data_IF_929294464965
#
_entry.id   IF_929294464965
#
_cell.length_a   1.000
_cell.length_b   1.000
_cell.length_c   1.000
_cell.angle_alpha   90.00
_cell.angle_beta   90.00
_cell.angle_gamma   90.00
#
_symmetry.space_group_name_H-M   'P 1'
#
loop_
_entity.id
_entity.type
_entity.pdbx_description
1 polymer ?
#
# COMPACT_ATOMS: atom_id res chain seq x y z
N UNK A 1 14.69 -21.50 22.76
CA UNK A 1 14.55 -20.38 21.86
C UNK A 1 13.08 -20.95 20.80
N UNK A 2 12.23 -20.30 20.56
CA UNK A 2 11.78 -20.03 19.12
C UNK A 2 12.11 -19.98 18.20
N UNK A 3 11.79 -20.52 17.04
CA UNK A 3 12.65 -20.62 15.96
C UNK A 3 12.68 -19.02 15.55
N UNK A 4 13.55 -18.64 15.41
CA UNK A 4 14.05 -17.52 14.98
C UNK A 4 13.43 -17.01 12.98
N UNK A 5 12.07 -16.70 13.77
CA UNK A 5 10.55 -16.57 12.27
C UNK A 5 11.37 -14.94 11.66
N UNK A 6 12.06 -15.34 10.80
CA UNK A 6 12.00 -13.99 10.17
C UNK A 6 10.97 -13.21 9.81
N UNK A 7 10.92 -11.92 10.21
CA UNK A 7 9.49 -10.90 10.11
C UNK A 7 8.97 -11.05 8.56
N UNK A 8 7.60 -10.87 8.68
CA UNK A 8 6.58 -10.82 7.40
C UNK A 8 6.40 -9.56 7.57
N UNK A 9 6.44 -9.30 5.76
CA UNK A 9 6.60 -8.00 5.65
C UNK A 9 5.32 -8.17 4.73
N UNK A 10 3.82 -7.37 4.76
CA UNK A 10 2.94 -7.39 3.86
C UNK A 10 2.89 -6.05 3.10
N UNK A 11 2.87 -6.60 1.89
CA UNK A 11 2.20 -5.41 0.65
C UNK A 11 1.35 -5.84 0.16
N UNK A 12 0.40 -4.64 -0.11
CA UNK A 12 -0.76 -4.82 -0.64
C UNK A 12 -0.62 -3.78 -1.85
N UNK A 13 -0.86 -4.40 -2.87
CA UNK A 13 -1.04 -3.53 -4.23
C UNK A 13 -2.34 -3.58 -5.12
N UNK A 14 -2.68 -2.10 -4.85
CA UNK A 14 -3.93 -2.12 -5.63
C UNK A 14 -3.81 -1.00 -7.12
N UNK A 15 -4.26 -1.05 -7.65
CA UNK A 15 -4.64 -0.53 -9.34
C UNK A 15 -5.56 -0.63 -9.84
N UNK A 16 -6.24 0.45 -10.44
CA UNK A 16 -7.10 0.23 -11.72
C UNK A 16 -6.48 -0.51 -13.23
N UNK A 17 -7.33 -1.16 -13.81
CA UNK A 17 -6.51 -2.15 -14.95
C UNK A 17 -5.44 -1.98 -15.69
N UNK A 18 -6.03 -0.39 -16.05
CA UNK A 18 -5.25 0.38 -17.13
C UNK A 18 -3.73 0.60 -17.10
N UNK A 19 -3.08 -0.05 -15.80
CA UNK A 19 -1.94 0.36 -15.61
C UNK A 19 -1.03 -1.48 -14.85
N UNK A 20 -1.50 -1.98 -16.00
CA UNK A 20 -1.24 -3.33 -16.04
C UNK A 20 0.00 -3.56 -16.28
N UNK A 21 0.90 -3.06 -16.93
CA UNK A 21 2.81 -3.28 -17.25
C UNK A 21 3.04 -2.80 -15.52
N UNK A 22 2.91 -1.42 -14.98
CA UNK A 22 2.91 -1.55 -13.93
C UNK A 22 3.00 -2.39 -12.87
N UNK A 23 1.61 -2.77 -12.47
CA UNK A 23 1.49 -3.58 -11.49
C UNK A 23 2.18 -5.18 -11.55
N UNK A 24 2.70 -5.62 -13.09
CA UNK A 24 3.90 -6.52 -13.50
C UNK A 24 4.83 -6.47 -12.71
N UNK A 25 5.25 -5.18 -13.21
CA UNK A 25 6.69 -4.15 -12.79
C UNK A 25 7.11 -4.54 -11.46
N UNK A 26 5.97 -3.77 -10.74
CA UNK A 26 5.98 -3.86 -8.93
C UNK A 26 6.20 -5.40 -8.47
N UNK A 27 5.12 -6.59 -9.06
CA UNK A 27 5.05 -7.57 -8.71
C UNK A 27 6.51 -8.50 -8.94
N UNK A 28 6.94 -8.03 -10.25
CA UNK A 28 8.49 -8.92 -10.60
C UNK A 28 9.26 -8.49 -9.44
N UNK A 29 9.53 -6.87 -9.12
CA UNK A 29 10.37 -6.50 -8.71
C UNK A 29 10.60 -6.81 -7.16
N UNK A 30 9.07 -6.80 -6.46
CA UNK A 30 8.96 -7.05 -5.40
C UNK A 30 9.21 -8.94 -5.25
N UNK A 31 9.45 -10.05 -6.17
CA UNK A 31 9.29 -10.96 -6.48
C UNK A 31 10.83 -11.33 -6.31
N UNK A 32 11.70 -10.59 -7.28
CA UNK A 32 13.10 -10.24 -7.21
C UNK A 32 13.74 -10.28 -5.99
N UNK A 33 13.19 -8.81 -5.30
CA UNK A 33 13.81 -8.23 -4.01
C UNK A 33 13.47 -9.38 -2.60
N UNK A 34 12.61 -10.45 -2.65
CA UNK A 34 12.49 -11.37 -1.73
C UNK A 34 13.61 -12.45 -1.88
N UNK A 35 13.53 -13.01 -3.14
CA UNK A 35 14.69 -13.84 -3.62
C UNK A 35 15.90 -13.15 -3.65
N UNK A 36 16.72 -11.89 -2.73
CA UNK A 36 18.09 -11.36 -3.70
C UNK A 36 18.56 -11.63 -2.13
N UNK A 37 19.59 -11.61 -2.63
CA UNK A 37 21.02 -12.45 -1.55
C UNK A 37 20.61 -11.58 -0.08
N UNK A 38 20.35 -10.49 -0.24
CA UNK A 38 20.83 -9.38 0.72
C UNK A 38 19.36 -9.65 1.77
N UNK A 39 18.41 -10.27 0.98
CA UNK A 39 16.86 -10.07 1.83
C UNK A 39 16.52 -11.63 2.54
N UNK A 40 16.91 -12.51 0.95
CA UNK A 40 16.01 -13.58 1.62
C UNK A 40 16.07 -14.60 2.98
N UNK A 41 17.12 -14.38 3.73
CA UNK A 41 17.10 -14.76 5.32
C UNK A 41 16.34 -13.78 6.13
N UNK A 42 16.48 -12.25 5.84
CA UNK A 42 15.99 -11.77 6.97
C UNK A 42 14.19 -11.10 6.61
N UNK A 43 13.84 -11.97 6.03
CA UNK A 43 12.58 -11.22 5.65
C UNK A 43 11.80 -11.85 5.36
N UNK A 44 10.24 -12.28 5.48
CA UNK A 44 9.41 -13.28 3.98
C UNK A 44 8.42 -11.70 3.38
N UNK A 45 8.70 -11.53 2.32
CA UNK A 45 7.74 -10.57 1.57
C UNK A 45 6.38 -11.47 1.37
N UNK A 46 5.18 -10.95 1.83
CA UNK A 46 3.81 -11.57 1.37
C UNK A 46 3.15 -10.25 0.66
N UNK A 47 2.76 -10.78 -0.59
CA UNK A 47 2.18 -9.88 -1.51
C UNK A 47 0.85 -10.22 -1.31
N UNK A 48 -0.18 -9.20 -1.25
CA UNK A 48 -1.87 -9.51 -1.37
C UNK A 48 -2.29 -8.26 -2.34
N UNK A 49 -2.88 -8.88 -3.69
CA UNK A 49 -3.06 -8.76 -4.30
C UNK A 49 -4.18 -8.99 -5.05
N UNK A 50 -5.99 -8.65 -4.29
CA UNK A 50 -7.17 -9.46 -4.43
C UNK A 50 -7.33 -9.98 -5.74
N UNK A 51 -7.33 -8.75 -6.72
CA UNK A 51 -7.68 -9.00 -8.04
C UNK A 51 -6.47 -10.04 -9.43
N UNK A 52 -5.49 -10.53 -9.01
CA UNK A 52 -4.14 -11.17 -9.04
C UNK A 52 -4.76 -12.55 -8.93
N UNK A 53 -5.26 -13.67 -9.66
CA UNK A 53 -5.12 -15.05 -9.49
C UNK A 53 -4.05 -15.38 -8.69
N UNK A 54 -2.62 -15.36 -8.97
CA UNK A 54 -1.73 -15.74 -8.36
C UNK A 54 -1.33 -15.34 -6.72
N UNK A 55 -2.27 -14.15 -6.50
CA UNK A 55 -1.71 -13.84 -5.15
C UNK A 55 -3.79 -14.03 -4.24
N UNK A 56 -4.15 -14.40 -5.16
CA UNK A 56 -5.94 -14.74 -4.60
C UNK A 56 -5.89 -16.06 -4.98
N UNK A 57 -6.22 -17.10 -3.83
CA UNK A 57 -6.37 -18.06 -3.97
C UNK A 57 -7.93 -18.46 -4.97
N UNK A 58 -7.92 -18.99 -5.78
CA UNK A 58 -8.62 -19.06 -6.63
C UNK A 58 -9.87 -18.37 -7.27
N UNK A 59 -9.63 -17.35 -8.17
CA UNK A 59 -10.85 -16.29 -7.68
C UNK A 59 -11.36 -15.80 -9.50
N UNK A 60 -12.77 -15.86 -9.18
CA UNK A 60 -13.55 -15.08 -10.29
C UNK A 60 -13.45 -13.89 -10.13
N UNK A 61 -13.96 -12.92 -12.08
CA UNK A 61 -12.95 -11.87 -12.25
C UNK A 61 -13.75 -10.62 -11.04
N UNK A 62 -14.33 -10.64 -10.03
CA UNK A 62 -15.11 -9.69 -9.38
C UNK A 62 -15.15 -10.28 -7.62
N UNK A 63 -14.42 -10.13 -6.68
CA UNK A 63 -14.25 -10.12 -5.46
C UNK A 63 -14.25 -8.64 -5.39
N UNK A 64 -15.72 -8.47 -3.92
CA UNK A 64 -15.58 -7.20 -3.53
C UNK A 64 -14.62 -7.19 -2.13
N UNK A 65 -14.15 -6.51 -1.91
CA UNK A 65 -13.29 -6.03 -0.53
C UNK A 65 -14.31 -7.04 0.88
N UNK A 66 -15.29 -7.03 1.17
CA UNK A 66 -16.18 -7.41 2.10
C UNK A 66 -15.91 -9.24 1.72
N UNK A 67 -15.74 -10.13 0.30
CA UNK A 67 -15.39 -11.65 0.18
C UNK A 67 -13.94 -11.40 0.43
N UNK A 68 -12.98 -10.45 0.38
CA UNK A 68 -11.81 -10.67 0.78
C UNK A 68 -11.41 -11.10 2.42
N UNK A 69 -12.24 -9.90 2.76
CA UNK A 69 -12.05 -10.27 4.27
C UNK A 69 -12.70 -11.21 4.77
N UNK A 70 -14.07 -11.69 4.25
CA UNK A 70 -14.34 -13.25 4.63
C UNK A 70 -13.52 -14.46 4.39
N UNK A 71 -12.30 -14.32 3.09
CA UNK A 71 -11.78 -15.34 3.53
C UNK A 71 -9.76 -14.96 4.04
N UNK A 72 -10.16 -13.93 4.86
CA UNK A 72 -9.23 -13.95 6.16
C UNK A 72 -7.87 -13.26 5.51
N UNK A 73 -8.21 -12.29 4.01
CA UNK A 73 -7.54 -11.97 3.29
C UNK A 73 -6.64 -10.47 4.47
N UNK A 74 -5.74 -10.40 4.50
CA UNK A 74 -5.74 -8.78 5.16
C UNK A 74 -5.74 -7.51 4.01
N UNK A 75 -6.50 -6.57 5.41
CA UNK A 75 -7.07 -5.14 4.24
C UNK A 75 -5.99 -4.76 4.12
N UNK A 76 -5.74 -3.63 3.44
CA UNK A 76 -4.87 -2.85 2.99
C UNK A 76 -4.35 -1.98 4.43
N UNK A 77 -5.16 -1.14 5.42
CA UNK A 77 -4.62 -0.93 6.55
C UNK A 77 -4.28 -2.24 7.84
N UNK A 78 -4.35 -2.98 7.07
CA UNK A 78 -3.27 -4.73 8.28
C UNK A 78 -2.25 -4.79 7.45
N UNK A 79 -2.06 -4.06 5.97
CA UNK A 79 -0.28 -3.82 5.56
C UNK A 79 0.80 -3.25 6.44
N UNK A 80 1.86 -3.79 5.80
CA UNK A 80 2.99 -2.95 6.22
C UNK A 80 3.14 -1.92 5.48
N UNK A 81 3.02 -2.33 3.89
CA UNK A 81 3.46 -1.23 2.89
C UNK A 81 2.05 -1.35 2.11
N UNK A 82 1.67 -0.34 1.63
CA UNK A 82 0.25 -0.09 0.77
C UNK A 82 0.76 0.79 -0.31
N UNK A 83 0.70 0.18 -1.87
CA UNK A 83 1.22 0.63 -3.00
C UNK A 83 0.11 0.81 -3.51
N UNK A 84 -0.26 2.28 -4.12
CA UNK A 84 -1.47 2.74 -5.05
C UNK A 84 -1.12 3.06 -6.32
N UNK A 85 -1.30 2.69 -7.49
CA UNK A 85 -0.87 2.61 -8.59
C UNK A 85 -2.17 3.67 -9.74
N UNK A 86 -1.99 4.83 -10.30
CA UNK A 86 -3.20 5.34 -10.72
C UNK A 86 -2.99 5.56 -11.98
N UNK A 87 -3.71 5.83 -13.53
CA UNK A 87 -3.14 6.72 -14.61
C UNK A 87 -4.24 7.24 -15.11
N UNK A 88 -5.33 6.65 -15.78
CA UNK A 88 -6.56 7.16 -16.56
C UNK A 88 -8.08 6.48 -16.54
N UNK A 89 -7.81 5.65 -15.82
CA UNK A 89 -9.08 4.81 -15.13
C UNK A 89 -9.11 5.62 -13.98
N UNK A 90 -10.43 5.98 -13.52
CA UNK A 90 -10.44 5.53 -11.89
C UNK A 90 -10.43 4.11 -11.29
N UNK A 91 -11.90 3.80 -12.32
CA UNK A 91 -12.81 2.13 -12.42
C UNK A 91 -14.09 2.57 -12.25
N UNK A 92 -14.75 1.77 -11.46
CA UNK A 92 -16.15 1.66 -11.46
C UNK A 92 -17.10 1.79 -10.04
N UNK A 93 -17.36 3.00 -9.68
CA UNK A 93 -18.43 3.68 -8.34
C UNK A 93 -18.99 2.15 -8.12
N UNK A 94 -18.81 2.71 -6.68
CA UNK A 94 -19.84 1.48 -5.44
C UNK A 94 -20.19 1.86 -4.59
N UNK A 95 -21.10 1.72 -3.85
CA UNK A 95 -21.47 1.84 -2.39
C UNK A 95 -20.93 0.53 -1.56
N UNK A 96 -20.26 0.81 -0.17
CA UNK A 96 -19.75 -0.34 0.14
C UNK A 96 -20.87 -0.54 1.16
N UNK A 97 -20.55 -1.55 2.54
CA UNK A 97 -22.25 -1.88 2.85
C UNK A 97 -21.77 -1.42 4.40
N UNK A 98 -21.59 -0.11 4.56
CA UNK A 98 -21.76 1.45 5.49
C UNK A 98 -22.51 2.35 5.37
N UNK A 99 -22.83 2.27 3.59
CA UNK A 99 -23.48 3.26 3.01
C UNK A 99 -22.87 4.47 2.37
N UNK A 100 -21.26 4.28 2.34
CA UNK A 100 -20.21 5.03 2.22
C UNK A 100 -20.42 5.10 0.54
N UNK A 101 -20.39 5.94 -0.66
CA UNK A 101 -20.17 5.75 -2.31
C UNK A 101 -18.44 5.70 -2.18
N UNK A 102 -17.88 4.81 -3.23
CA UNK A 102 -16.37 5.10 -3.04
C UNK A 102 -16.45 5.46 -4.96
N UNK A 103 -15.17 5.96 -5.10
CA UNK A 103 -15.18 6.43 -6.76
C UNK A 103 -14.97 5.00 -7.65
N UNK A 104 -13.90 3.86 -6.33
CA UNK A 104 -13.42 2.60 -7.36
C UNK A 104 -13.25 1.67 -6.01
N UNK A 105 -13.16 0.58 -6.51
CA UNK A 105 -12.42 -0.50 -5.26
C UNK A 105 -11.19 0.53 -5.26
N UNK A 106 -10.32 0.86 -5.91
CA UNK A 106 -9.10 1.16 -5.52
C UNK A 106 -8.93 2.82 -4.70
N UNK A 107 -9.91 3.30 -4.91
CA UNK A 107 -10.25 4.63 -4.11
C UNK A 107 -10.72 3.92 -2.54
N UNK A 108 -11.34 3.10 -2.62
CA UNK A 108 -12.01 2.28 -1.10
C UNK A 108 -10.40 1.62 -0.26
N UNK A 109 -9.70 0.99 -1.43
CA UNK A 109 -8.49 0.37 -0.56
C UNK A 109 -7.62 1.75 -0.13
N UNK A 110 -7.19 2.58 -0.95
CA UNK A 110 -6.17 3.71 -0.71
C UNK A 110 -7.09 4.37 0.46
N UNK A 111 -8.40 4.55 0.58
CA UNK A 111 -8.97 5.38 2.16
C UNK A 111 -8.42 3.92 3.37
N UNK A 112 -8.99 3.00 2.95
CA UNK A 112 -8.51 1.81 4.46
C UNK A 112 -6.98 2.24 4.60
N UNK A 113 -6.29 2.06 3.72
CA UNK A 113 -4.90 1.90 3.87
C UNK A 113 -4.23 3.34 4.79
N UNK A 114 -4.78 4.90 4.20
CA UNK A 114 -4.78 6.22 4.64
C UNK A 114 -5.39 6.36 6.54
N UNK A 115 -6.41 5.41 6.27
CA UNK A 115 -7.09 5.13 8.18
C UNK A 115 -6.10 4.51 9.54
N UNK A 116 -4.71 4.16 8.50
CA UNK A 116 -3.95 3.28 9.53
C UNK A 116 -2.95 4.53 9.71
N UNK A 117 -2.68 4.57 10.83
CA UNK A 117 -1.12 5.51 11.21
C UNK A 117 0.09 4.61 10.67
N UNK A 118 0.08 3.10 10.85
CA UNK A 118 1.30 2.59 10.92
C UNK A 118 1.84 1.62 9.45
N UNK A 119 0.53 1.96 8.39
CA UNK A 119 0.62 1.38 7.35
C UNK A 119 1.23 2.79 6.44
N UNK A 120 2.62 1.98 5.51
CA UNK A 120 3.28 3.66 4.93
C UNK A 120 2.62 3.08 3.65
N UNK A 121 1.82 4.03 3.43
CA UNK A 121 0.97 4.42 1.71
C UNK A 121 1.81 4.92 0.83
N UNK A 122 2.06 4.28 -0.44
CA UNK A 122 2.51 4.93 -1.40
C UNK A 122 1.47 4.95 -2.29
N UNK A 123 1.73 6.31 -3.27
CA UNK A 123 0.70 6.46 -4.17
C UNK A 123 1.73 7.03 -4.90
N UNK A 124 1.32 6.19 -6.16
CA UNK A 124 2.05 6.16 -7.93
C UNK A 124 1.14 6.59 -8.87
N UNK A 125 1.80 7.85 -10.03
CA UNK A 125 0.27 8.28 -10.57
C UNK A 125 1.55 8.41 -12.35
N UNK A 126 0.74 7.88 -13.28
CA UNK A 126 1.30 7.92 -14.34
C UNK A 126 0.70 9.33 -14.71
N UNK A 127 2.07 9.68 -15.67
CA UNK A 127 1.08 11.54 -16.21
C UNK A 127 1.33 11.43 -17.47
N UNK A 128 1.85 11.00 -18.55
CA UNK A 128 1.84 10.50 -19.97
C UNK A 128 0.06 10.61 -20.65
N UNK A 129 0.00 11.75 -21.40
CA UNK A 129 -1.14 11.86 -22.02
C UNK A 129 -1.69 10.72 -22.83
N UNK A 130 -3.19 10.34 -22.33
CA UNK A 130 -4.13 8.89 -22.57
C UNK A 130 -4.30 10.13 -23.99
N UNK A 131 -4.47 9.40 -24.89
CA UNK A 131 -4.89 9.40 -26.42
C UNK A 131 -6.49 8.68 -25.95
N UNK A 132 -7.61 9.63 -26.83
CA UNK A 132 -8.94 8.77 -27.06
C UNK A 132 -9.31 8.71 -28.25
N UNK A 133 -10.13 7.95 -28.48
CA UNK A 133 -10.55 7.78 -30.01
C UNK A 133 -12.17 8.95 -29.65
N UNK A 134 -12.39 9.36 -30.80
CA UNK A 134 -13.50 10.43 -30.89
C UNK A 134 -14.68 9.96 -30.04
N UNK A 135 -14.91 8.80 -30.21
CA UNK A 135 -16.07 8.42 -29.30
C UNK A 135 -16.29 8.07 -28.16
N UNK A 136 -15.16 7.88 -27.81
CA UNK A 136 -14.52 6.91 -26.20
C UNK A 136 -15.07 8.45 -25.22
N UNK A 137 -16.45 8.31 -24.67
CA UNK A 137 -16.67 9.27 -24.08
C UNK A 137 -16.37 8.56 -22.44
N UNK A 138 -16.77 7.10 -22.49
CA UNK A 138 -16.10 6.40 -21.06
C UNK A 138 -15.01 6.62 -20.73
N UNK A 139 -13.99 6.72 -21.48
CA UNK A 139 -12.60 7.32 -21.14
C UNK A 139 -11.84 8.68 -21.33
N UNK A 140 -12.68 9.26 -21.79
CA UNK A 140 -12.77 10.67 -21.45
C UNK A 140 -13.61 11.19 -19.48
N UNK A 141 -14.32 10.75 -19.59
CA UNK A 141 -14.78 10.65 -18.26
C UNK A 141 -14.28 10.20 -16.97
N UNK A 142 -13.54 9.15 -17.22
CA UNK A 142 -12.83 8.09 -16.33
C UNK A 142 -11.55 8.73 -15.90
N UNK A 143 -11.03 9.42 -17.07
CA UNK A 143 -9.72 10.69 -17.15
C UNK A 143 -10.16 11.80 -16.38
N UNK A 144 -11.35 12.24 -16.63
CA UNK A 144 -12.20 13.56 -16.16
C UNK A 144 -12.03 13.12 -14.14
N UNK A 145 -12.44 11.49 -13.67
CA UNK A 145 -12.48 11.70 -12.59
C UNK A 145 -11.50 11.15 -11.99
N UNK A 146 -10.18 10.80 -12.40
CA UNK A 146 -8.56 10.93 -11.95
C UNK A 146 -8.22 12.14 -11.27
N UNK A 147 -8.49 12.96 -12.68
CA UNK A 147 -7.73 14.28 -12.26
C UNK A 147 -8.86 15.03 -11.77
N UNK A 148 -9.92 15.21 -10.97
CA UNK A 148 -10.51 15.65 -10.26
C UNK A 148 -10.47 14.94 -8.82
N UNK A 149 -9.96 13.36 -8.67
CA UNK A 149 -9.48 12.83 -7.48
C UNK A 149 -7.95 13.14 -7.42
N UNK A 150 -7.15 13.60 -7.95
CA UNK A 150 -5.73 14.20 -7.58
C UNK A 150 -6.03 15.93 -7.29
N UNK A 151 -6.78 16.54 -7.84
CA UNK A 151 -7.25 17.63 -7.62
C UNK A 151 -7.94 17.69 -5.93
N UNK A 152 -8.51 16.53 -5.33
CA UNK A 152 -9.47 17.03 -4.23
C UNK A 152 -8.60 16.93 -2.55
N UNK A 153 -9.46 17.55 -1.96
CA UNK A 153 -8.62 17.65 -0.03
C UNK A 153 -8.37 16.68 0.42
N UNK A 154 -8.21 14.93 -0.66
CA UNK A 154 -7.50 14.24 0.12
C UNK A 154 -5.99 14.38 -0.30
N UNK A 155 -5.47 15.24 -1.03
CA UNK A 155 -4.31 15.58 -1.75
C UNK A 155 -3.84 17.13 -1.19
N UNK A 156 -4.59 17.89 -1.04
CA UNK A 156 -4.73 19.44 -1.15
C UNK A 156 -5.54 19.60 0.22
N UNK A 157 -5.25 20.73 1.30
CA UNK A 157 -5.60 21.18 2.15
C UNK A 157 -5.36 22.77 2.09
N UNK A 158 -6.23 23.98 2.07
CA UNK A 158 -5.76 25.52 1.78
C UNK A 158 -5.29 25.66 1.05
N UNK A 159 -4.91 24.88 -0.26
CA UNK A 159 -3.82 24.98 -1.53
C UNK A 159 -2.65 24.75 -0.97
N UNK A 160 -2.13 24.26 -0.08
CA UNK A 160 -0.96 23.47 -0.05
C UNK A 160 -1.33 21.73 0.48
N UNK A 161 -0.01 21.38 -0.59
CA UNK A 161 -0.27 19.80 -0.85
C UNK A 161 -0.65 19.22 0.78
N UNK A 162 -1.07 18.01 0.96
CA UNK A 162 -0.98 17.20 2.22
C UNK A 162 -0.59 15.88 2.12
N UNK A 163 -0.53 15.35 0.73
CA UNK A 163 -0.05 14.11 0.41
C UNK A 163 1.19 13.77 -0.47
N UNK A 164 1.98 13.25 -0.72
CA UNK A 164 3.20 12.93 -1.79
C UNK A 164 2.14 12.07 -2.90
N UNK A 165 2.77 12.50 -3.95
CA UNK A 165 1.99 11.37 -4.85
C UNK A 165 3.78 11.03 -5.93
N UNK A 166 3.85 10.30 -6.43
CA UNK A 166 5.32 9.95 -7.35
C UNK A 166 5.00 10.09 -8.85
N UNK A 167 5.03 10.72 -9.31
CA UNK A 167 4.37 10.66 -10.78
C UNK A 167 5.45 10.29 -11.18
N UNK A 168 5.05 9.92 -12.75
CA UNK A 168 6.07 8.96 -13.52
C UNK A 168 5.40 9.01 -14.92
N UNK A 169 6.06 9.02 -16.31
CA UNK A 169 5.66 9.04 -17.49
C UNK A 169 5.36 7.97 -18.42
N UNK A 170 6.23 7.38 -17.96
CA UNK A 170 6.53 5.79 -19.25
C UNK A 170 6.19 4.53 -18.24
N UNK A 171 5.71 3.55 -18.02
CA UNK A 171 6.02 1.82 -17.48
C UNK A 171 7.76 1.68 -16.88
N UNK A 172 8.33 2.32 -18.07
CA UNK A 172 9.90 2.20 -18.08
C UNK A 172 10.52 3.43 -16.65
N UNK A 173 10.16 4.75 -16.86
CA UNK A 173 10.21 5.60 -15.61
C UNK A 173 9.70 4.95 -14.13
N UNK A 174 8.63 4.21 -14.01
CA UNK A 174 8.12 3.51 -13.16
C UNK A 174 8.95 2.19 -12.59
N UNK A 175 9.32 1.49 -13.74
CA UNK A 175 10.29 0.27 -13.33
C UNK A 175 11.59 0.95 -12.58
N UNK A 176 12.22 2.01 -13.08
CA UNK A 176 13.04 2.54 -12.59
C UNK A 176 13.00 3.45 -11.22
N UNK A 177 11.98 4.10 -11.02
CA UNK A 177 11.93 4.51 -9.88
C UNK A 177 11.18 3.75 -8.69
N UNK A 178 10.44 2.66 -8.91
CA UNK A 178 10.03 2.11 -8.32
C UNK A 178 10.78 1.21 -7.46
N UNK A 179 11.50 0.84 -8.04
CA UNK A 179 12.83 -0.37 -8.02
C UNK A 179 13.72 0.37 -6.54
N UNK A 180 14.61 1.48 -7.11
CA UNK A 180 14.57 2.65 -6.24
C UNK A 180 13.91 2.37 -4.77
N UNK A 181 12.85 3.20 -4.68
CA UNK A 181 12.15 3.34 -3.34
C UNK A 181 11.92 2.26 -2.86
N UNK A 182 11.02 1.15 -3.45
CA UNK A 182 10.83 -0.12 -2.54
C UNK A 182 12.08 -0.86 -1.81
N UNK A 183 13.40 -0.82 -2.07
CA UNK A 183 14.16 -1.57 -1.44
C UNK A 183 14.62 0.02 -0.27
N UNK A 184 14.56 1.27 -0.82
CA UNK A 184 14.70 1.58 0.46
C UNK A 184 13.68 1.39 1.65
N UNK A 185 12.07 1.57 1.10
CA UNK A 185 11.15 1.72 2.05
C UNK A 185 11.09 -0.10 2.64
N UNK A 186 11.68 -1.14 2.46
CA UNK A 186 12.01 -2.08 2.44
C UNK A 186 13.18 -2.31 4.00
N UNK A 187 13.90 -1.33 3.53
CA UNK A 187 15.49 -1.31 4.44
C UNK A 187 14.73 -0.36 5.51
N UNK A 188 14.22 0.46 5.22
CA UNK A 188 13.60 1.53 6.46
C UNK A 188 12.34 0.29 7.63
N UNK A 189 11.96 -0.28 6.84
CA UNK A 189 11.37 -1.15 7.75
C UNK A 189 11.70 -1.97 8.55
N UNK A 190 13.02 -2.71 8.00
CA UNK A 190 13.80 -3.32 8.59
C UNK A 190 14.31 -2.94 9.92
N UNK A 191 15.13 -1.92 9.59
CA UNK A 191 15.60 -1.16 10.51
C UNK A 191 15.05 -0.69 11.81
N UNK A 192 13.76 -0.04 11.70
CA UNK A 192 12.48 0.53 12.46
C UNK A 192 12.37 -0.84 13.13
N UNK A 193 11.94 -2.07 12.77
CA UNK A 193 11.90 -3.56 13.40
C UNK A 193 12.91 -3.69 14.54
N UNK A 194 14.40 -3.89 13.96
CA UNK A 194 15.30 -3.61 14.48
C UNK A 194 15.93 -3.07 15.85
N UNK A 195 15.07 -1.90 15.52
CA UNK A 195 15.40 -0.85 16.89
C UNK A 195 14.19 -0.89 17.52
N UNK A 196 13.04 -1.43 17.53
CA UNK A 196 12.06 -1.42 18.30
C UNK A 196 12.32 -2.77 19.11
N UNK A 197 12.73 -4.09 18.54
CA UNK A 197 13.22 -5.03 19.00
C UNK A 197 14.56 -4.77 20.61
N UNK A 198 15.14 -3.95 19.95
CA UNK A 198 16.59 -3.35 20.58
C UNK A 198 16.07 -2.50 21.67
N UNK A 199 14.49 -1.95 21.63
CA UNK A 199 14.19 -1.23 22.86
C UNK A 199 13.12 -2.11 24.15
N UNK A 200 12.73 -3.36 23.49
CA UNK A 200 11.85 -4.48 24.43
C UNK A 200 12.87 -5.07 24.87
N UNK A 201 13.79 -5.61 24.13
CA UNK A 201 15.11 -6.27 25.15
C UNK A 201 15.52 -5.53 26.43
N UNK A 202 16.37 -4.31 26.12
CA UNK A 202 16.39 -3.68 26.94
C UNK A 202 15.38 -3.09 27.97
N UNK A 203 14.33 -2.63 27.78
CA UNK A 203 13.70 -2.77 28.97
C UNK A 203 12.82 -3.89 29.56
N UNK A 204 13.12 -5.46 29.46
CA UNK A 204 13.04 -6.49 29.73
C UNK A 204 14.09 -6.67 30.49
N UNK A 205 15.53 -6.87 30.17
CA UNK A 205 16.66 -6.89 30.76
C UNK A 205 17.22 -5.73 32.20
N UNK A 206 16.28 -4.86 31.79
CA UNK A 206 16.78 -3.52 32.69
C UNK A 206 15.57 -2.94 33.13
N UNK A 207 14.16 -3.71 33.77
CA UNK A 207 12.85 -3.17 33.80
C UNK A 207 13.24 -1.55 34.98
N UNK A 208 12.16 -0.50 34.73
CA UNK A 208 12.44 0.77 35.67
C UNK A 208 12.50 0.61 37.05
N UNK A 209 13.11 0.57 38.35
CA UNK A 209 13.00 0.72 39.60
C UNK A 209 11.66 0.82 40.13
N UNK A 210 10.87 0.38 40.70
CA UNK A 210 9.81 0.34 41.28
C UNK A 210 9.86 1.45 42.91
N UNK A 211 10.60 2.13 42.98
CA UNK A 211 10.79 2.61 44.15
C UNK A 211 10.36 4.35 43.79
N UNK A 212 8.88 4.16 43.35
CA UNK A 212 8.23 5.67 43.51
C UNK A 212 6.92 5.43 45.08
N UNK A 213 7.04 4.64 45.67
CA UNK A 213 6.06 5.07 46.72
C UNK A 213 6.20 5.95 47.64
N UNK A 214 5.28 6.68 47.05
CA UNK A 214 5.01 8.12 47.60
C UNK A 214 4.38 8.11 49.20
N UNK A 215 5.69 8.24 49.93
CA UNK A 215 5.23 8.13 51.59
C UNK A 215 4.36 9.70 51.72
N UNK A 216 3.27 10.01 51.62
CA UNK A 216 1.95 10.82 52.45
C UNK A 216 2.12 10.25 53.60
N UNK A 217 2.49 10.53 55.16
CA UNK A 217 1.89 10.73 56.01
C UNK A 217 2.06 12.72 56.56
N UNK A 218 1.19 13.18 56.64
CA UNK A 218 0.86 13.68 57.81
C UNK A 218 -0.40 14.86 57.39
#
# INVERSE_FOLDING_TARGET
>A
MPPNTVPVIRVFLSSPGDVNDERQIAIRHMEWLANFRLFRNRMHLQIIAWDDPKYSTAMRASLTPQEAINRGLARPSQCDIVLVIFWSRMGTPFTHTDGVEYLSGTHWELLDALSSPTTQTVIYRRTEKRLFEDDDEEGRTQYRRVKNFFASDLFYKDGKIVRAVHEYATPSDFEALFGEQFVELIQNILDDQAQTHAIIQRTQDHPPSAHARIITSV
#
